data_IF_311817647633
#
_entry.id   IF_311817647633
#
_cell.length_a   1.000
_cell.length_b   1.000
_cell.length_c   1.000
_cell.angle_alpha   90.00
_cell.angle_beta   90.00
_cell.angle_gamma   90.00
#
_symmetry.space_group_name_H-M   'P 1'
#
loop_
_entity.id
_entity.type
_entity.pdbx_description
1 polymer ?
#
# COMPACT_ATOMS: atom_id res chain seq x y z
N UNK A 1 0.49 11.10 -10.04
CA UNK A 1 -0.19 9.78 -10.28
C UNK A 1 -0.70 9.67 -11.61
N UNK A 2 0.21 8.12 -12.70
CA UNK A 2 -0.69 8.33 -14.08
C UNK A 2 -1.44 7.49 -14.36
N UNK A 3 -2.62 7.04 -13.34
CA UNK A 3 -4.04 6.51 -13.33
C UNK A 3 -5.20 7.48 -12.83
N UNK A 4 -5.91 7.27 -12.74
CA UNK A 4 -7.45 7.88 -11.97
C UNK A 4 -7.34 7.01 -10.58
N UNK A 5 -7.62 7.86 -9.34
CA UNK A 5 -8.14 7.24 -8.23
C UNK A 5 -9.12 6.07 -8.15
N UNK A 6 -10.02 6.07 -9.32
CA UNK A 6 -10.97 4.95 -9.21
C UNK A 6 -10.38 3.59 -9.82
N UNK A 7 -9.16 3.80 -10.67
CA UNK A 7 -8.58 2.38 -11.13
C UNK A 7 -8.02 1.42 -10.59
N UNK A 8 -7.89 2.19 -9.13
CA UNK A 8 -7.26 1.35 -7.98
C UNK A 8 -8.14 0.07 -7.83
N UNK A 9 -9.02 0.38 -7.47
CA UNK A 9 -10.92 -0.32 -7.42
C UNK A 9 -10.64 -1.34 -7.98
N UNK A 10 -9.93 -1.68 -9.51
CA UNK A 10 -10.22 -2.98 -10.32
C UNK A 10 -9.01 -3.60 -10.30
N UNK A 11 -7.64 -3.09 -9.84
CA UNK A 11 -6.39 -3.76 -9.85
C UNK A 11 -6.36 -5.14 -9.33
N UNK A 12 -5.73 -6.18 -9.94
CA UNK A 12 -5.06 -7.40 -9.35
C UNK A 12 -4.32 -7.24 -7.92
N UNK A 13 -3.57 -5.58 -7.83
CA UNK A 13 -2.43 -5.93 -7.10
C UNK A 13 -2.03 -4.49 -6.81
N UNK A 14 -2.15 -3.86 -5.26
CA UNK A 14 -1.87 -2.69 -4.77
C UNK A 14 -0.34 -2.98 -3.77
N UNK A 15 0.31 -2.23 -4.64
CA UNK A 15 1.67 -2.54 -4.18
C UNK A 15 2.24 -1.10 -3.69
N UNK A 16 1.89 -0.88 -2.34
CA UNK A 16 1.85 0.27 -1.62
C UNK A 16 3.66 0.47 -0.71
N UNK A 17 4.62 1.43 -1.49
CA UNK A 17 5.84 1.44 -1.09
C UNK A 17 6.31 2.62 -0.26
N UNK A 18 6.85 2.97 0.71
CA UNK A 18 7.01 4.04 1.33
C UNK A 18 5.69 5.50 1.38
N UNK A 19 4.53 4.46 1.81
CA UNK A 19 3.21 5.64 1.40
C UNK A 19 2.37 5.16 2.60
N UNK A 20 1.92 5.82 3.00
CA UNK A 20 0.49 6.17 4.09
C UNK A 20 -0.79 6.41 3.74
N UNK A 21 -1.41 5.53 3.29
CA UNK A 21 -2.64 6.31 2.65
C UNK A 21 -3.67 6.61 3.46
N UNK A 22 -3.72 5.57 4.70
CA UNK A 22 -4.63 5.47 5.67
C UNK A 22 -4.58 7.16 6.76
N UNK A 23 -3.41 7.66 6.99
CA UNK A 23 -3.17 8.82 7.31
C UNK A 23 -3.43 10.30 6.58
N UNK A 24 -2.66 9.82 5.42
CA UNK A 24 -2.56 10.95 4.36
C UNK A 24 -3.83 11.41 2.79
N UNK A 25 -4.25 10.28 2.85
CA UNK A 25 -5.37 10.51 1.78
C UNK A 25 -6.52 9.23 2.31
N UNK A 26 -7.13 9.29 3.06
CA UNK A 26 -8.31 8.31 3.97
C UNK A 26 -9.31 7.68 2.17
N UNK A 27 -9.40 9.15 1.68
CA UNK A 27 -10.14 8.42 0.37
C UNK A 27 -9.79 7.35 -0.48
N UNK A 28 -8.47 7.25 -0.52
CA UNK A 28 -7.69 6.70 -1.82
C UNK A 28 -7.22 5.19 -0.78
N UNK A 29 -7.21 5.07 0.74
CA UNK A 29 -7.17 3.92 2.17
C UNK A 29 -8.22 3.16 1.60
N UNK A 30 -10.07 4.28 1.20
CA UNK A 30 -11.04 3.02 1.13
C UNK A 30 -11.16 2.30 -0.14
N UNK A 31 -10.13 3.06 -1.45
CA UNK A 31 -10.38 2.56 -2.72
C UNK A 31 -9.33 1.39 -2.34
N UNK A 32 -7.91 1.40 -2.04
CA UNK A 32 -7.37 0.09 -1.74
C UNK A 32 -8.25 -1.23 -0.73
N UNK A 33 -9.34 -0.40 0.29
CA UNK A 33 -10.02 -1.50 0.38
C UNK A 33 -10.82 -2.24 -0.34
N UNK A 34 -11.61 -1.22 -1.27
CA UNK A 34 -12.46 -1.75 -2.06
C UNK A 34 -11.64 -3.19 -3.36
N UNK A 35 -10.47 -2.55 -3.79
CA UNK A 35 -9.92 -2.90 -3.97
C UNK A 35 -9.40 -4.69 -3.65
N UNK A 36 -9.29 -4.58 -2.42
CA UNK A 36 -8.71 -5.79 -1.40
C UNK A 36 -10.30 -6.86 -1.63
N UNK A 37 -11.51 -6.34 -1.14
CA UNK A 37 -12.56 -6.25 -1.13
C UNK A 37 -12.95 -7.24 -2.97
N UNK A 38 -12.63 -6.73 -3.83
CA UNK A 38 -12.96 -7.18 -5.11
C UNK A 38 -11.94 -8.31 -5.38
N UNK A 39 -11.08 -8.80 -4.29
CA UNK A 39 -10.35 -9.53 -5.01
C UNK A 39 -8.66 -9.29 -5.17
N UNK A 40 -8.08 -7.89 -4.84
CA UNK A 40 -6.71 -7.42 -5.04
C UNK A 40 -5.95 -7.89 -4.17
N UNK A 41 -4.76 -8.35 -4.74
CA UNK A 41 -3.58 -8.61 -3.53
C UNK A 41 -2.76 -7.35 -2.90
N UNK A 42 -2.87 -6.69 -1.90
CA UNK A 42 -1.96 -6.14 -1.06
C UNK A 42 -0.66 -6.37 -0.40
N UNK A 43 0.20 -5.71 -0.99
CA UNK A 43 1.45 -5.45 -0.69
C UNK A 43 1.89 -3.88 -0.41
N UNK A 44 2.39 -4.05 1.16
CA UNK A 44 2.80 -3.32 1.85
C UNK A 44 3.99 -2.94 2.19
N UNK A 45 5.00 -1.98 1.12
CA UNK A 45 6.69 -2.15 1.70
C UNK A 45 7.11 -0.83 2.86
N UNK A 46 6.91 -0.78 4.03
CA UNK A 46 7.17 0.18 4.63
C UNK A 46 7.81 -0.25 6.13
N UNK A 47 9.14 0.40 6.66
CA UNK A 47 9.57 -0.08 7.83
C UNK A 47 8.56 -0.01 9.00
N UNK A 48 7.76 0.68 8.97
CA UNK A 48 6.98 1.19 10.34
C UNK A 48 5.98 0.45 10.08
N UNK A 49 4.95 -0.47 10.91
CA UNK A 49 3.39 -1.46 10.80
C UNK A 49 2.14 -0.20 10.88
N UNK A 50 2.12 0.36 9.51
CA UNK A 50 0.96 1.73 9.38
C UNK A 50 -0.45 0.70 9.46
N UNK A 51 -1.01 1.91 9.17
CA UNK A 51 -2.51 0.85 9.10
C UNK A 51 -3.03 0.19 8.25
N UNK A 52 -2.31 0.73 6.91
CA UNK A 52 -2.33 -0.20 5.68
C UNK A 52 -1.76 -1.38 5.75
N UNK A 53 -1.04 -1.69 6.49
CA UNK A 53 -0.20 -2.58 6.79
C UNK A 53 -0.81 -3.95 7.66
N UNK A 54 -1.92 -3.64 8.04
CA UNK A 54 -2.87 -4.16 9.37
C UNK A 54 -3.50 -4.84 7.93
N UNK A 55 -4.00 -4.65 6.74
CA UNK A 55 -4.50 -5.36 5.83
C UNK A 55 -3.89 -6.06 4.78
N UNK A 56 -3.21 -5.55 4.43
CA UNK A 56 -1.99 -5.89 3.37
C UNK A 56 -2.23 -7.55 3.66
N UNK A 57 -1.44 -8.09 2.49
CA UNK A 57 -1.83 -9.45 2.41
C UNK A 57 0.10 -10.11 2.77
N UNK A 58 0.90 -8.97 2.40
CA UNK A 58 2.66 -9.05 2.41
C UNK A 58 2.81 -7.59 3.52
N UNK A 59 3.11 -7.38 3.88
CA UNK A 59 3.72 -6.94 5.14
C UNK A 59 5.68 -6.61 4.23
N UNK A 60 6.08 -6.04 3.75
CA UNK A 60 7.35 -5.96 3.98
C UNK A 60 8.08 -4.90 4.60
N UNK A 61 8.62 -5.25 5.93
CA UNK A 61 9.35 -4.57 6.94
C UNK A 61 11.01 -4.13 6.47
N UNK A 62 11.16 -3.04 5.52
CA UNK A 62 12.08 -2.46 5.65
C UNK A 62 13.55 -2.23 6.53
N UNK A 63 14.18 -2.41 6.99
CA UNK A 63 15.30 -1.63 7.74
C UNK A 63 15.60 -0.25 7.20
N UNK A 64 15.25 0.51 7.95
CA UNK A 64 15.22 2.31 7.90
C UNK A 64 16.95 2.39 7.85
N UNK A 65 17.67 2.26 6.60
CA UNK A 65 19.51 1.79 6.46
C UNK A 65 19.47 1.23 5.37
N UNK A 66 19.23 1.14 3.95
CA UNK A 66 19.53 0.95 2.72
C UNK A 66 20.80 2.14 2.52
N UNK A 67 21.69 2.89 2.83
CA UNK A 67 23.07 2.89 2.72
C UNK A 67 23.53 1.92 1.85
N UNK A 68 23.40 1.59 1.15
CA UNK A 68 24.48 0.69 0.15
C UNK A 68 25.41 0.48 1.20
N UNK A 69 26.32 -0.29 1.66
CA UNK A 69 27.61 -0.48 1.85
C UNK A 69 28.06 -0.65 0.67
N UNK A 70 28.32 -0.25 -0.23
CA UNK A 70 29.60 0.03 -0.91
C UNK A 70 31.17 0.01 -0.53
#
# INVERSE_FOLDING_TARGET
MSNAINEIDNTDLVFIFGYNPADSHPIVANHVIRAKQNGAKIIVCDPRKIETARIADMHIALKTVQTSRC
#
